data_IF_853306207476
#
_entry.id   IF_853306207476
#
_cell.length_a   1.000
_cell.length_b   1.000
_cell.length_c   1.000
_cell.angle_alpha   90.00
_cell.angle_beta   90.00
_cell.angle_gamma   90.00
#
_symmetry.space_group_name_H-M   'P 1'
#
loop_
_entity.id
_entity.type
_entity.pdbx_description
1 polymer ?
#
# COMPACT_ATOMS: atom_id res chain seq x y z
N UNK A 1 -40.75 -34.31 43.48
CA UNK A 1 -39.74 -34.96 42.59
C UNK A 1 -39.37 -33.49 41.58
N UNK A 2 -38.12 -33.30 41.10
CA UNK A 2 -37.98 -33.04 39.86
C UNK A 2 -38.61 -31.64 39.21
N UNK A 3 -38.22 -30.24 38.75
CA UNK A 3 -36.66 -30.28 38.46
C UNK A 3 -36.54 -28.57 38.04
N UNK A 4 -35.64 -28.00 38.89
CA UNK A 4 -35.34 -26.66 38.22
C UNK A 4 -34.84 -26.42 36.51
N UNK A 5 -35.31 -25.22 36.14
CA UNK A 5 -34.10 -25.20 35.37
C UNK A 5 -34.13 -23.39 35.10
N UNK A 6 -33.02 -23.35 35.50
CA UNK A 6 -32.38 -22.20 35.10
C UNK A 6 -31.53 -22.79 34.03
N UNK A 7 -31.73 -21.68 32.87
CA UNK A 7 -31.19 -21.80 31.98
C UNK A 7 -30.98 -20.95 30.63
N UNK A 8 -31.07 -19.26 31.53
CA UNK A 8 -30.98 -18.16 30.35
C UNK A 8 -30.43 -17.29 30.84
N UNK A 9 -29.16 -17.45 31.47
CA UNK A 9 -27.73 -16.26 31.61
C UNK A 9 -26.34 -17.43 31.39
N UNK A 10 -26.43 -17.55 29.93
CA UNK A 10 -24.81 -18.16 29.76
C UNK A 10 -24.31 -17.78 28.05
N UNK A 11 -25.22 -16.71 27.68
CA UNK A 11 -24.73 -16.09 26.24
C UNK A 11 -24.15 -15.01 26.30
N UNK A 12 -23.51 -14.59 27.21
CA UNK A 12 -22.67 -13.35 27.44
C UNK A 12 -21.24 -13.77 28.02
N UNK A 13 -20.48 -15.12 27.52
CA UNK A 13 -19.23 -15.29 28.08
C UNK A 13 -18.35 -15.81 27.37
N UNK A 14 -18.51 -15.89 25.71
CA UNK A 14 -17.55 -15.79 25.25
C UNK A 14 -17.06 -14.97 23.52
N UNK A 15 -17.02 -13.70 24.08
CA UNK A 15 -16.11 -12.93 22.90
C UNK A 15 -14.88 -12.19 23.51
N UNK A 16 -14.46 -12.43 25.17
CA UNK A 16 -13.28 -12.23 25.89
C UNK A 16 -11.64 -12.72 25.51
N UNK A 17 -11.41 -13.20 24.65
CA UNK A 17 -9.97 -13.96 24.20
C UNK A 17 -10.28 -14.25 22.67
N UNK A 18 -9.91 -12.82 22.45
CA UNK A 18 -8.41 -12.56 21.35
C UNK A 18 -8.87 -10.43 20.58
N UNK A 19 -8.84 -9.78 21.16
CA UNK A 19 -8.61 -8.53 21.04
C UNK A 19 -7.49 -8.05 21.49
N UNK A 20 -6.40 -9.10 22.18
CA UNK A 20 -4.83 -8.28 22.25
C UNK A 20 -3.74 -9.51 21.53
N UNK A 21 -4.45 -8.77 20.11
CA UNK A 21 -3.04 -9.03 18.92
C UNK A 21 -3.53 -8.03 18.07
N UNK A 22 -3.43 -6.52 18.61
CA UNK A 22 -3.22 -4.95 17.79
C UNK A 22 -2.00 -4.47 18.93
N UNK A 23 -1.42 -4.81 18.73
CA UNK A 23 -0.27 -4.22 19.19
C UNK A 23 1.24 -4.72 18.77
N UNK A 24 2.06 -5.51 17.74
CA UNK A 24 3.03 -5.41 17.45
C UNK A 24 3.28 -4.67 15.57
N UNK A 25 3.99 -4.34 15.78
CA UNK A 25 4.46 -3.45 14.66
C UNK A 25 3.63 -2.39 14.07
N UNK A 26 3.35 -1.17 14.68
CA UNK A 26 3.67 0.03 13.72
C UNK A 26 4.03 1.12 15.09
N UNK A 27 4.91 1.52 15.50
CA UNK A 27 5.87 2.30 15.96
C UNK A 27 5.59 3.23 14.70
N UNK A 28 5.27 4.51 14.76
CA UNK A 28 5.28 5.63 13.73
C UNK A 28 6.55 5.64 13.07
N UNK A 29 6.84 5.02 12.12
CA UNK A 29 8.25 5.74 11.14
C UNK A 29 8.61 7.06 10.79
N UNK A 30 9.76 7.40 11.10
CA UNK A 30 10.25 8.44 11.19
C UNK A 30 10.00 8.67 9.38
N UNK A 31 9.57 10.12 9.30
CA UNK A 31 9.27 10.53 8.00
C UNK A 31 10.74 10.56 6.85
N UNK A 32 10.24 10.12 5.84
CA UNK A 32 11.56 9.83 4.63
C UNK A 32 11.72 11.35 4.58
N UNK A 33 13.50 11.05 4.09
CA UNK A 33 13.74 12.65 3.80
C UNK A 33 14.19 12.81 2.57
N UNK A 34 13.11 13.58 1.77
CA UNK A 34 13.11 14.13 0.43
C UNK A 34 14.80 15.19 -0.06
N UNK A 35 14.51 15.06 -1.33
CA UNK A 35 15.58 16.14 -1.98
C UNK A 35 14.80 16.97 -2.04
N UNK A 36 15.89 18.32 -2.38
CA UNK A 36 14.74 19.25 -2.20
C UNK A 36 14.34 19.76 -3.62
N UNK A 37 15.03 19.09 -4.78
CA UNK A 37 14.46 19.11 -6.30
C UNK A 37 14.23 17.69 -6.54
N UNK A 38 13.59 17.45 -7.18
CA UNK A 38 12.91 16.23 -7.95
C UNK A 38 13.64 15.89 -9.53
N UNK A 39 13.91 15.00 -9.72
CA UNK A 39 14.17 15.21 -10.98
C UNK A 39 12.82 14.57 -11.88
N UNK A 40 12.87 15.11 -13.58
CA UNK A 40 11.68 14.64 -14.20
C UNK A 40 11.76 13.13 -14.09
N UNK A 41 10.55 12.93 -13.78
CA UNK A 41 10.11 11.99 -14.28
C UNK A 41 8.44 12.23 -14.94
N UNK A 42 7.93 12.66 -15.53
CA UNK A 42 6.76 13.33 -15.87
C UNK A 42 6.73 13.95 -17.25
N UNK A 43 8.12 13.61 -17.88
CA UNK A 43 8.83 14.10 -19.11
C UNK A 43 7.41 13.97 -20.44
N UNK A 44 7.01 12.40 -20.27
CA UNK A 44 6.36 12.36 -21.76
C UNK A 44 7.04 12.04 -22.74
N UNK A 45 8.49 12.59 -23.42
CA UNK A 45 9.27 12.45 -24.00
C UNK A 45 10.25 11.02 -24.11
N UNK A 46 8.69 10.02 -23.97
CA UNK A 46 9.27 8.48 -23.87
C UNK A 46 9.88 8.16 -26.16
N UNK A 47 11.51 7.74 -26.26
CA UNK A 47 11.77 7.03 -27.52
C UNK A 47 10.60 6.61 -28.51
N UNK A 48 10.54 7.30 -29.98
CA UNK A 48 9.00 6.32 -30.75
C UNK A 48 9.01 5.12 -30.68
N UNK A 49 10.03 4.30 -30.05
CA UNK A 49 9.90 2.75 -29.96
C UNK A 49 8.90 2.40 -28.76
N UNK A 50 8.91 3.26 -27.86
CA UNK A 50 7.84 2.82 -26.66
C UNK A 50 6.70 3.64 -27.10
N UNK A 51 6.03 4.25 -28.02
CA UNK A 51 4.84 4.98 -28.50
C UNK A 51 4.50 4.31 -29.96
N UNK A 52 4.99 3.73 -30.74
CA UNK A 52 4.94 3.47 -31.96
C UNK A 52 4.07 2.01 -32.20
N UNK A 53 3.01 1.63 -32.67
CA UNK A 53 2.48 0.74 -33.78
C UNK A 53 1.21 0.51 -31.69
N UNK A 54 0.47 0.92 -32.26
CA UNK A 54 -0.79 0.90 -31.22
C UNK A 54 -1.56 -0.44 -31.19
N UNK A 55 -0.66 -1.46 -31.62
CA UNK A 55 -1.40 -2.77 -31.48
C UNK A 55 -1.18 -3.52 -29.68
N UNK A 56 -1.56 -4.57 -30.08
CA UNK A 56 -1.82 -5.07 -28.48
C UNK A 56 -0.66 -5.84 -27.84
N UNK A 57 0.33 -5.83 -28.61
CA UNK A 57 1.73 -6.23 -28.37
C UNK A 57 3.21 -4.99 -27.78
N UNK A 58 2.27 -3.84 -28.10
CA UNK A 58 3.17 -2.77 -28.05
C UNK A 58 3.20 -2.52 -26.08
N UNK A 59 4.53 -1.28 -26.15
CA UNK A 59 4.64 -1.05 -24.71
C UNK A 59 3.51 -0.14 -24.29
N UNK A 60 3.08 1.05 -25.27
CA UNK A 60 1.79 2.06 -24.84
C UNK A 60 1.06 0.85 -24.64
N UNK A 61 0.35 -0.08 -25.28
CA UNK A 61 -1.12 -1.18 -25.18
C UNK A 61 -0.65 -1.72 -23.29
N UNK A 62 0.41 -2.05 -23.09
CA UNK A 62 0.81 -2.24 -21.08
C UNK A 62 0.56 -1.44 -20.13
N UNK A 63 0.53 0.31 -20.53
CA UNK A 63 0.41 1.37 -19.90
C UNK A 63 -0.86 0.96 -19.12
N UNK A 64 -0.73 0.84 -17.47
CA UNK A 64 -1.81 0.66 -16.28
C UNK A 64 -1.71 1.56 -15.50
N UNK A 65 -1.06 3.05 -16.05
CA UNK A 65 -1.72 4.22 -15.39
C UNK A 65 -2.69 4.81 -15.73
N UNK A 66 -3.48 4.77 -14.61
CA UNK A 66 -5.13 4.88 -14.61
C UNK A 66 -5.02 6.88 -14.41
N UNK A 67 -5.89 7.24 -15.00
CA UNK A 67 -5.88 8.95 -15.55
C UNK A 67 -5.85 9.77 -13.79
N UNK A 68 -6.81 8.87 -12.79
CA UNK A 68 -6.83 9.31 -11.70
C UNK A 68 -5.49 9.30 -10.75
N UNK A 69 -4.59 8.52 -11.49
CA UNK A 69 -3.45 8.44 -10.37
C UNK A 69 -2.29 8.58 -11.43
N UNK A 70 -1.76 9.89 -12.18
CA UNK A 70 -0.40 9.85 -13.16
C UNK A 70 0.89 10.11 -12.32
N UNK A 71 1.78 9.42 -13.49
CA UNK A 71 3.22 9.52 -12.43
C UNK A 71 3.25 10.77 -12.62
N UNK A 72 3.91 11.83 -11.48
CA UNK A 72 4.49 12.64 -10.67
C UNK A 72 5.90 12.77 -10.47
N UNK A 73 6.55 13.80 -10.92
CA UNK A 73 8.27 13.71 -10.16
C UNK A 73 8.14 13.75 -8.90
N UNK A 74 7.66 14.46 -7.69
CA UNK A 74 7.11 14.36 -6.82
C UNK A 74 7.00 13.12 -6.15
N UNK A 75 5.87 12.04 -6.82
CA UNK A 75 5.87 10.68 -6.20
C UNK A 75 6.61 9.95 -6.58
N UNK A 76 7.04 10.07 -8.14
CA UNK A 76 8.21 9.12 -8.51
C UNK A 76 9.49 9.50 -7.40
N UNK A 77 9.48 10.34 -6.95
CA UNK A 77 10.48 10.53 -6.12
C UNK A 77 10.31 10.36 -4.60
N UNK A 78 9.40 10.41 -3.93
CA UNK A 78 8.75 9.85 -2.97
C UNK A 78 9.59 8.49 -2.96
N UNK A 79 8.92 7.77 -4.27
CA UNK A 79 9.02 5.93 -4.42
C UNK A 79 10.64 5.38 -4.61
N UNK A 80 11.15 6.34 -5.03
CA UNK A 80 12.77 5.77 -5.05
C UNK A 80 13.31 5.99 -3.64
N UNK A 81 12.60 7.31 -2.74
CA UNK A 81 13.53 6.86 -1.44
C UNK A 81 12.80 6.01 -0.91
N UNK A 82 11.55 5.66 -0.49
CA UNK A 82 11.12 4.36 0.18
C UNK A 82 11.91 3.29 -0.54
N UNK A 83 12.10 2.65 -1.86
CA UNK A 83 12.70 1.77 -2.26
C UNK A 83 13.87 1.79 -1.55
N UNK A 84 14.77 2.65 -1.52
CA UNK A 84 16.12 2.50 -0.03
C UNK A 84 16.26 2.24 0.96
N UNK A 85 14.63 2.71 1.66
CA UNK A 85 14.68 2.95 2.73
C UNK A 85 14.27 1.34 3.60
N UNK A 86 16.08 0.88 3.99
CA UNK A 86 15.42 -0.17 4.48
C UNK A 86 14.89 -0.37 5.90
N UNK A 87 14.20 0.43 6.46
CA UNK A 87 13.24 0.37 7.99
C UNK A 87 11.87 0.06 6.79
N UNK A 88 11.90 -0.04 5.96
CA UNK A 88 10.93 -1.05 5.28
C UNK A 88 10.85 -2.44 5.17
N UNK A 89 12.22 -2.74 5.54
CA UNK A 89 12.45 -4.27 5.21
C UNK A 89 12.20 -5.11 6.64
N UNK A 90 11.75 -6.28 6.42
CA UNK A 90 11.06 -7.12 7.86
C UNK A 90 12.04 -7.78 8.52
N UNK A 91 13.74 -8.01 7.57
CA UNK A 91 15.08 -8.73 7.88
C UNK A 91 15.77 -8.01 8.86
#
# INVERSE_FOLDING_TARGET
MKRTSAAWVCVITLAATSALAQSAASGRRSAPVLPETPFRYDDGDLPQHFTEGGGPESVASSDNTPVDNPTTDTGATLGRVLFYDTRLSAN
#
